data_IF_105504502293
#
_entry.id   IF_105504502293
#
_cell.length_a   1.000
_cell.length_b   1.000
_cell.length_c   1.000
_cell.angle_alpha   90.00
_cell.angle_beta   90.00
_cell.angle_gamma   90.00
#
_symmetry.space_group_name_H-M   'P 1'
#
loop_
_entity.id
_entity.type
_entity.pdbx_description
1 polymer ?
#
# COMPACT_ATOMS: atom_id res chain seq x y z
N UNK A 1 -5.29 48.56 -43.76
CA UNK A 1 -6.06 46.59 -43.35
C UNK A 1 -5.10 46.58 -42.55
N UNK A 2 -5.69 46.41 -40.78
CA UNK A 2 -4.51 46.60 -39.57
C UNK A 2 -4.38 45.05 -39.66
N UNK A 3 -3.38 44.93 -39.36
CA UNK A 3 -2.73 43.36 -38.98
C UNK A 3 -2.84 43.36 -37.65
N UNK A 4 -3.66 41.96 -37.01
CA UNK A 4 -4.44 42.09 -36.12
C UNK A 4 -2.64 41.38 -35.07
N UNK A 5 -2.58 42.31 -33.94
CA UNK A 5 -1.55 41.17 -33.07
C UNK A 5 -2.03 40.41 -32.11
N UNK A 6 -1.54 39.26 -32.53
CA UNK A 6 -1.65 38.62 -31.15
C UNK A 6 -0.68 38.57 -30.07
N UNK A 7 -1.61 38.61 -29.25
CA UNK A 7 -0.98 39.53 -27.43
C UNK A 7 -0.02 38.02 -27.10
N UNK A 8 1.25 38.83 -27.18
CA UNK A 8 2.46 37.96 -26.79
C UNK A 8 1.61 37.22 -25.66
N UNK A 9 2.27 35.72 -25.91
CA UNK A 9 2.34 34.60 -24.77
C UNK A 9 3.01 35.55 -23.40
N UNK A 10 2.34 35.50 -22.78
CA UNK A 10 2.31 35.99 -21.46
C UNK A 10 3.95 35.01 -20.59
N UNK A 11 4.89 35.77 -20.44
CA UNK A 11 6.06 34.58 -20.20
C UNK A 11 5.76 34.52 -18.11
N UNK A 12 5.25 33.13 -18.53
CA UNK A 12 5.06 33.06 -17.03
C UNK A 12 6.45 32.31 -16.28
N UNK A 13 7.62 32.64 -16.54
CA UNK A 13 8.94 31.91 -16.29
C UNK A 13 9.26 32.74 -14.60
N UNK A 14 9.17 34.08 -14.44
CA UNK A 14 9.28 34.56 -12.98
C UNK A 14 8.35 33.88 -12.24
N UNK A 15 6.88 33.50 -12.19
CA UNK A 15 5.96 32.98 -11.93
C UNK A 15 6.14 31.88 -11.44
N UNK A 16 6.60 30.89 -12.47
CA UNK A 16 6.67 29.64 -12.32
C UNK A 16 7.90 28.71 -11.09
N UNK A 17 7.85 29.15 -10.08
CA UNK A 17 9.15 29.37 -9.40
C UNK A 17 9.47 28.24 -8.88
N UNK A 18 8.35 26.80 -8.90
CA UNK A 18 9.18 25.51 -8.96
C UNK A 18 9.22 24.31 -10.39
N UNK A 19 8.77 25.08 -11.51
CA UNK A 19 7.95 23.82 -13.00
C UNK A 19 9.41 24.04 -13.65
N UNK A 20 10.05 22.99 -14.28
CA UNK A 20 11.44 22.62 -14.76
C UNK A 20 12.40 22.92 -14.27
N UNK A 21 12.57 22.62 -13.00
CA UNK A 21 13.79 23.02 -11.98
C UNK A 21 14.55 21.81 -10.85
N UNK A 22 15.34 21.66 -11.62
CA UNK A 22 15.89 20.32 -10.61
C UNK A 22 16.11 20.76 -8.75
N UNK A 23 15.27 20.24 -8.52
CA UNK A 23 14.97 20.95 -6.90
C UNK A 23 15.29 19.68 -6.46
N UNK A 24 16.40 19.66 -4.75
CA UNK A 24 16.43 18.85 -3.98
C UNK A 24 15.21 18.50 -3.26
N UNK A 25 14.99 16.82 -3.03
CA UNK A 25 13.53 16.61 -2.90
C UNK A 25 13.82 16.74 -1.34
N UNK A 26 12.55 16.98 -0.72
CA UNK A 26 12.44 17.09 0.83
C UNK A 26 12.13 15.66 1.59
N UNK A 27 11.99 14.71 0.81
CA UNK A 27 12.01 13.56 1.15
C UNK A 27 13.56 12.67 1.18
N UNK A 28 14.30 13.08 0.84
CA UNK A 28 15.63 12.77 0.64
C UNK A 28 16.67 12.31 2.12
N UNK A 29 16.54 13.57 2.81
CA UNK A 29 17.15 13.51 4.08
C UNK A 29 16.23 12.34 5.28
N UNK A 30 15.14 11.87 4.96
CA UNK A 30 14.53 10.96 5.75
C UNK A 30 14.45 9.53 5.34
N UNK A 31 14.36 9.46 3.85
CA UNK A 31 14.47 7.88 3.24
C UNK A 31 15.97 7.37 3.10
N UNK A 32 17.42 8.78 2.59
CA UNK A 32 18.52 8.22 3.20
C UNK A 32 18.95 7.78 4.26
N UNK A 33 18.09 7.97 5.44
CA UNK A 33 18.64 7.83 6.94
C UNK A 33 17.81 6.86 7.41
N UNK A 34 17.51 5.90 6.86
CA UNK A 34 15.83 5.16 7.54
C UNK A 34 15.14 5.38 8.57
N UNK A 35 14.75 7.02 8.26
CA UNK A 35 13.94 7.14 9.06
C UNK A 35 12.35 7.44 8.02
N UNK A 36 12.67 6.89 6.89
CA UNK A 36 11.02 6.90 6.17
C UNK A 36 10.12 5.84 7.35
N UNK A 37 9.03 6.47 7.49
CA UNK A 37 7.84 4.82 8.27
C UNK A 37 7.12 4.60 7.38
N UNK A 38 7.58 2.95 7.07
CA UNK A 38 6.44 2.02 6.30
C UNK A 38 5.70 1.44 7.25
N UNK A 39 4.84 0.33 6.59
CA UNK A 39 3.68 -0.45 7.43
C UNK A 39 4.20 -1.22 8.33
N UNK A 40 5.25 -2.21 7.58
CA UNK A 40 6.12 -2.71 8.44
C UNK A 40 6.89 -1.83 9.74
N UNK A 41 7.19 -0.89 9.96
CA UNK A 41 8.15 -0.74 10.82
C UNK A 41 6.80 -0.03 11.99
N UNK A 42 5.66 0.11 11.67
CA UNK A 42 4.71 0.46 12.87
C UNK A 42 4.55 -0.99 14.25
N UNK A 43 4.98 -0.93 15.25
CA UNK A 43 4.59 -1.59 16.02
C UNK A 43 3.80 -0.90 17.59
N UNK A 44 2.97 -1.87 17.71
CA UNK A 44 1.18 -1.50 18.09
C UNK A 44 1.52 -2.42 19.25
N UNK A 45 0.77 -2.02 20.67
CA UNK A 45 0.38 -2.79 21.72
C UNK A 45 -0.87 -4.11 21.22
N UNK A 46 -0.36 -5.21 21.37
CA UNK A 46 -0.90 -6.26 20.89
C UNK A 46 -1.17 -6.53 19.45
N UNK A 47 -0.58 -5.95 19.02
CA UNK A 47 -0.25 -5.78 17.41
C UNK A 47 0.19 -7.98 17.42
N UNK A 48 -0.57 -8.60 16.05
CA UNK A 48 -0.26 -9.34 15.94
C UNK A 48 0.00 -9.80 14.26
N UNK A 49 0.30 -10.77 14.00
CA UNK A 49 0.45 -11.07 12.38
C UNK A 49 -0.13 -12.20 12.29
N UNK A 50 -0.33 -12.53 10.86
CA UNK A 50 -1.20 -12.66 9.90
C UNK A 50 -0.18 -13.83 8.71
N UNK A 51 -0.07 -15.11 8.42
CA UNK A 51 0.04 -15.66 7.12
C UNK A 51 -1.05 -16.42 6.29
N UNK A 52 -0.54 -15.88 5.25
CA UNK A 52 -1.55 -16.65 4.28
C UNK A 52 -1.36 -18.12 3.69
N UNK A 53 -1.96 -19.07 3.58
CA UNK A 53 -1.67 -20.59 3.27
C UNK A 53 -2.48 -19.94 1.46
N UNK A 54 -1.67 -20.37 0.79
CA UNK A 54 -1.82 -19.57 -0.72
C UNK A 54 -2.22 -21.58 -1.96
N UNK A 55 -3.23 -21.38 -2.39
CA UNK A 55 -3.39 -22.79 -3.03
C UNK A 55 -2.05 -23.03 -4.02
N UNK A 56 -1.24 -24.49 -4.32
CA UNK A 56 -0.46 -24.77 -5.21
C UNK A 56 -0.78 -24.78 -6.00
N UNK A 57 -2.38 -25.00 -6.29
CA UNK A 57 -3.28 -25.15 -8.26
C UNK A 57 -3.76 -23.70 -8.41
N UNK A 58 -3.27 -23.81 -9.71
CA UNK A 58 -3.68 -22.24 -10.84
C UNK A 58 -5.55 -22.53 -10.35
N UNK A 59 -6.08 -23.48 -10.23
CA UNK A 59 -7.85 -23.75 -11.31
C UNK A 59 -7.71 -24.85 -10.16
N UNK A 60 -8.54 -24.93 -9.12
CA UNK A 60 -9.40 -26.22 -8.87
C UNK A 60 -10.80 -25.79 -7.17
N UNK A 61 -11.70 -26.89 -7.24
CA UNK A 61 -12.21 -26.97 -6.61
C UNK A 61 -12.02 -27.25 -5.00
N UNK A 62 -12.38 -26.10 -3.96
CA UNK A 62 -12.03 -26.62 -2.71
C UNK A 62 -12.83 -27.92 -2.13
N UNK A 63 -12.75 -28.43 -1.74
CA UNK A 63 -13.28 -29.40 -1.20
C UNK A 63 -13.37 -29.60 0.53
N UNK A 64 -11.89 -29.63 1.30
CA UNK A 64 -11.79 -29.32 2.26
C UNK A 64 -10.73 -29.11 2.67
N UNK A 65 -10.55 -28.16 4.37
CA UNK A 65 -9.29 -27.72 4.54
C UNK A 65 -9.36 -28.29 6.06
N UNK A 66 -8.41 -29.07 6.26
CA UNK A 66 -7.83 -29.64 7.51
C UNK A 66 -7.02 -28.09 8.55
N UNK A 67 -7.64 -27.51 8.90
CA UNK A 67 -7.01 -26.53 10.62
C UNK A 67 -6.52 -27.17 11.84
N UNK A 68 -6.81 -28.33 11.53
CA UNK A 68 -6.76 -28.54 13.51
C UNK A 68 -5.23 -28.42 14.10
N UNK A 69 -4.61 -29.09 12.71
CA UNK A 69 -2.99 -28.78 13.41
C UNK A 69 -2.51 -27.73 13.45
N UNK A 70 -2.76 -26.50 12.70
CA UNK A 70 -2.67 -25.00 12.73
C UNK A 70 -3.20 -24.44 14.26
N UNK A 71 -4.88 -24.95 14.43
CA UNK A 71 -5.55 -24.25 15.90
C UNK A 71 -4.91 -24.72 16.98
N UNK A 72 -3.93 -25.72 17.17
CA UNK A 72 -2.96 -26.06 18.18
C UNK A 72 -1.96 -26.05 18.05
N UNK A 73 -1.30 -25.02 17.36
CA UNK A 73 0.18 -24.65 17.85
C UNK A 73 -0.04 -23.29 18.58
N UNK A 74 1.04 -23.10 19.26
CA UNK A 74 1.08 -22.07 20.48
C UNK A 74 1.33 -21.38 20.21
N UNK A 75 0.63 -19.84 20.21
CA UNK A 75 0.58 -18.72 20.38
C UNK A 75 -0.40 -18.47 18.28
N UNK A 76 -0.80 -19.32 17.72
CA UNK A 76 -1.81 -19.26 16.74
C UNK A 76 -3.19 -18.80 17.82
N UNK A 77 -3.51 -17.52 17.47
CA UNK A 77 -4.94 -16.67 17.99
C UNK A 77 -5.97 -16.72 17.41
N UNK A 78 -6.04 -17.38 15.55
CA UNK A 78 -7.35 -17.81 14.62
C UNK A 78 -6.77 -18.53 13.68
N UNK A 79 -7.60 -19.12 13.26
CA UNK A 79 -7.52 -19.87 11.43
C UNK A 79 -8.73 -19.36 11.17
N UNK A 80 -8.72 -18.67 10.03
CA UNK A 80 -9.83 -18.34 9.10
C UNK A 80 -10.00 -18.58 7.79
N UNK A 81 -10.57 -19.85 7.47
CA UNK A 81 -10.96 -19.79 6.58
C UNK A 81 -12.33 -19.38 5.92
N UNK A 82 -12.81 -19.95 4.30
CA UNK A 82 -14.48 -19.29 4.11
C UNK A 82 -15.05 -19.42 4.86
N UNK A 83 -15.36 -20.46 5.81
CA UNK A 83 -16.54 -20.18 6.62
C UNK A 83 -16.33 -19.02 7.44
N UNK A 84 -15.30 -19.26 8.55
CA UNK A 84 -15.20 -17.65 9.37
C UNK A 84 -15.41 -16.31 8.45
N UNK A 85 -14.89 -16.78 7.20
CA UNK A 85 -14.68 -15.35 6.38
C UNK A 85 -16.31 -15.26 6.42
N UNK A 86 -17.07 -15.77 6.13
CA UNK A 86 -18.33 -15.56 5.74
C UNK A 86 -19.44 -15.04 7.08
N UNK A 87 -19.13 -15.40 7.91
CA UNK A 87 -19.50 -15.08 9.41
C UNK A 87 -18.87 -14.01 9.88
N UNK A 88 -17.99 -13.27 9.87
CA UNK A 88 -17.00 -11.72 10.19
C UNK A 88 -17.30 -11.04 9.08
N UNK A 89 -17.71 -11.61 8.04
CA UNK A 89 -17.62 -10.03 6.72
C UNK A 89 -19.15 -10.24 6.75
N UNK A 90 -19.85 -8.81 7.58
CA UNK A 90 -21.17 -8.08 7.17
C UNK A 90 -20.87 -7.46 5.56
N UNK A 91 -21.63 -8.53 4.35
CA UNK A 91 -22.23 -7.66 3.06
C UNK A 91 -22.49 -6.22 3.08
#
# INVERSE_FOLDING_TARGET
MAATEHPRTRDFSEERKWVGKSIRRVEDPKFLRGKGGYIDDMRLPGMVHAALVRSPHAHARIVSVDVEAARRLPGVLAVVTGAEAVELADP
#
